data_IF_790246992809
#
_entry.id   IF_790246992809
#
_cell.length_a   1.000
_cell.length_b   1.000
_cell.length_c   1.000
_cell.angle_alpha   90.00
_cell.angle_beta   90.00
_cell.angle_gamma   90.00
#
_symmetry.space_group_name_H-M   'P 1'
#
loop_
_entity.id
_entity.type
_entity.pdbx_description
1 polymer ?
#
# COMPACT_ATOMS: atom_id res chain seq x y z
N UNK A 1 18.77 -5.66 -7.93
CA UNK A 1 18.02 -4.95 -6.83
C UNK A 1 17.62 -5.89 -5.21
N UNK A 2 18.16 -5.47 -4.51
CA UNK A 2 17.43 -6.85 -3.25
C UNK A 2 15.80 -6.83 -2.97
N UNK A 3 15.63 -5.61 -2.68
CA UNK A 3 14.17 -5.21 -2.69
C UNK A 3 13.53 -4.33 -2.93
N UNK A 4 11.87 -4.63 -3.53
CA UNK A 4 11.34 -3.21 -3.73
C UNK A 4 9.80 -3.30 -3.34
N UNK A 5 9.58 -2.10 -3.21
CA UNK A 5 8.29 -1.56 -2.72
C UNK A 5 7.02 -1.53 -3.56
N UNK A 6 5.77 -1.88 -3.49
CA UNK A 6 4.38 -1.11 -3.93
C UNK A 6 3.85 -0.29 -3.26
N UNK A 7 3.18 0.47 -3.49
CA UNK A 7 2.63 1.64 -2.48
C UNK A 7 0.96 2.19 -4.02
N UNK A 8 0.01 1.31 -4.07
CA UNK A 8 -0.94 1.58 -5.03
C UNK A 8 -1.67 3.18 -3.98
N UNK A 9 -2.38 4.00 -5.13
CA UNK A 9 -3.62 4.47 -3.96
C UNK A 9 -4.79 4.34 -3.68
N UNK A 10 -4.86 4.32 -2.39
CA UNK A 10 -6.39 3.79 -1.87
C UNK A 10 -6.31 2.33 -2.51
N UNK A 11 -5.49 1.18 -2.84
CA UNK A 11 -5.98 0.55 -3.08
C UNK A 11 -4.45 -0.66 -3.19
N UNK A 12 -4.88 -1.64 -3.44
CA UNK A 12 -3.83 -3.38 -3.35
C UNK A 12 -3.86 -4.16 -4.89
N UNK A 13 -4.66 -3.54 -5.71
CA UNK A 13 -4.66 -4.50 -6.63
C UNK A 13 -3.85 -5.36 -7.65
N UNK A 14 -2.51 -4.62 -7.65
CA UNK A 14 -1.45 -4.75 -8.41
C UNK A 14 -0.70 -5.63 -7.52
N UNK A 15 -1.17 -5.84 -6.48
CA UNK A 15 -0.27 -7.04 -5.31
C UNK A 15 0.63 -7.94 -5.98
N UNK A 16 -0.84 -8.71 -6.03
CA UNK A 16 -0.64 -10.29 -6.49
C UNK A 16 0.50 -10.51 -7.86
N UNK A 17 0.59 -9.53 -9.09
CA UNK A 17 1.19 -9.96 -10.20
C UNK A 17 2.61 -9.32 -9.76
N UNK A 18 2.11 -8.71 -8.72
CA UNK A 18 4.22 -7.80 -8.32
C UNK A 18 4.83 -8.63 -8.13
N UNK A 19 3.87 -9.19 -6.77
CA UNK A 19 4.83 -10.52 -5.83
C UNK A 19 5.11 -11.44 -6.70
N UNK A 20 4.67 -12.05 -7.61
CA UNK A 20 5.12 -12.77 -8.53
C UNK A 20 5.93 -12.52 -9.70
N UNK A 21 5.54 -11.11 -10.12
CA UNK A 21 7.05 -11.11 -10.99
C UNK A 21 8.66 -10.63 -9.67
N UNK A 22 8.16 -10.00 -8.70
CA UNK A 22 9.22 -9.78 -7.84
C UNK A 22 10.25 -10.97 -7.47
N UNK A 23 9.05 -12.20 -7.55
CA UNK A 23 9.59 -13.63 -7.04
C UNK A 23 10.47 -14.35 -8.15
N UNK A 24 9.87 -13.96 -9.62
CA UNK A 24 9.99 -14.83 -10.76
C UNK A 24 12.07 -14.21 -10.88
N UNK A 25 12.14 -12.44 -10.87
CA UNK A 25 13.40 -11.90 -10.23
C UNK A 25 14.32 -12.29 -9.53
N UNK A 26 14.12 -12.82 -8.30
CA UNK A 26 14.59 -13.22 -7.37
C UNK A 26 14.44 -11.44 -6.65
N UNK A 27 13.77 -10.80 -6.45
CA UNK A 27 13.88 -9.75 -5.64
C UNK A 27 12.74 -9.84 -4.37
N UNK A 28 13.05 -9.37 -3.97
CA UNK A 28 12.19 -9.60 -2.36
C UNK A 28 10.86 -8.42 -2.51
N UNK A 29 9.88 -8.50 -2.44
CA UNK A 29 8.74 -7.66 -2.81
C UNK A 29 8.26 -7.22 -1.23
N UNK A 30 8.24 -6.12 -1.09
CA UNK A 30 7.75 -4.99 0.02
C UNK A 30 5.89 -4.67 -0.21
N UNK A 31 5.20 -5.32 0.42
CA UNK A 31 3.26 -4.90 -0.06
C UNK A 31 3.22 -4.02 0.62
N UNK A 32 2.63 -2.63 0.00
CA UNK A 32 2.00 -1.14 0.69
C UNK A 32 0.76 -0.77 0.27
N UNK A 33 0.20 0.30 0.42
CA UNK A 33 -0.88 1.21 -0.33
C UNK A 33 -0.70 2.51 0.76
N UNK A 34 -1.00 3.22 -0.39
CA UNK A 34 -0.85 4.90 0.44
C UNK A 34 -2.56 5.44 0.41
N UNK A 35 -2.82 5.33 1.94
CA UNK A 35 -4.15 4.87 2.29
C UNK A 35 -4.55 6.63 2.74
N UNK A 36 -5.40 7.29 2.72
CA UNK A 36 -5.65 8.35 2.64
C UNK A 36 -6.70 8.39 4.44
N UNK A 37 -6.01 8.90 5.08
CA UNK A 37 -7.13 8.73 6.67
C UNK A 37 -7.44 9.94 6.76
N UNK A 38 -8.82 10.25 7.06
CA UNK A 38 -9.40 11.05 7.79
C UNK A 38 -9.30 11.20 8.61
N UNK A 39 -9.02 12.07 9.34
CA UNK A 39 -8.87 12.41 11.23
C UNK A 39 -9.74 12.75 11.12
N UNK A 40 -11.32 12.56 11.47
CA UNK A 40 -12.42 12.90 12.11
C UNK A 40 -13.02 13.32 13.71
N UNK A 41 -12.39 14.38 14.32
CA UNK A 41 -12.44 14.84 15.83
C UNK A 41 -14.19 14.87 15.79
N UNK A 42 -14.62 13.81 16.47
CA UNK A 42 -16.55 13.71 17.11
C UNK A 42 -16.75 14.98 18.03
N UNK A 43 -15.38 15.56 18.80
CA UNK A 43 -15.77 16.64 19.75
C UNK A 43 -16.17 17.86 19.04
N UNK A 44 -16.15 18.53 18.01
CA UNK A 44 -16.59 19.97 17.59
C UNK A 44 -17.82 19.69 16.89
N UNK A 45 -18.81 18.87 17.26
CA UNK A 45 -19.79 18.56 16.40
C UNK A 45 -21.18 19.53 17.10
N UNK A 46 -20.97 20.01 18.73
CA UNK A 46 -22.34 20.32 19.36
C UNK A 46 -21.43 21.94 20.39
N UNK A 47 -21.60 23.10 19.33
CA UNK A 47 -21.72 24.34 19.86
C UNK A 47 -22.91 25.19 18.84
#
# INVERSE_FOLDING_TARGET
MPAIALTDNNNMFGAFEFALECSTNGIQPIIGSSINLLDIDYKNKIS
#
